data_IF_704796457646
#
_entry.id   IF_704796457646
#
_cell.length_a   1.000
_cell.length_b   1.000
_cell.length_c   1.000
_cell.angle_alpha   90.00
_cell.angle_beta   90.00
_cell.angle_gamma   90.00
#
_symmetry.space_group_name_H-M   'P 1'
#
loop_
_entity.id
_entity.type
_entity.pdbx_description
1 polymer ?
#
# COMPACT_ATOMS: atom_id res chain seq x y z
N UNK A 1 -29.65 63.00 10.14
CA UNK A 1 -29.24 63.25 8.16
C UNK A 1 -29.96 60.94 7.98
N UNK A 2 -30.57 60.77 7.16
CA UNK A 2 -30.47 59.44 7.06
C UNK A 2 -30.27 59.19 5.84
N UNK A 3 -29.07 58.21 5.51
CA UNK A 3 -29.27 57.49 4.23
C UNK A 3 -29.22 56.60 4.44
N UNK A 4 -30.37 56.33 3.51
CA UNK A 4 -30.88 54.89 2.88
C UNK A 4 -29.86 54.52 1.87
N UNK A 5 -28.79 53.96 2.12
CA UNK A 5 -27.91 52.50 0.50
C UNK A 5 -28.83 51.49 0.60
N UNK A 6 -29.44 51.75 -0.86
CA UNK A 6 -30.21 51.08 -1.39
C UNK A 6 -29.49 49.77 -1.55
N UNK A 7 -29.66 48.18 -1.50
CA UNK A 7 -29.26 47.08 -1.63
C UNK A 7 -29.56 46.79 -3.40
N UNK A 8 -27.86 46.72 -3.62
CA UNK A 8 -27.92 46.19 -5.15
C UNK A 8 -27.22 44.71 -5.20
N UNK A 9 -28.28 43.74 -5.40
CA UNK A 9 -28.27 42.10 -6.04
C UNK A 9 -27.41 42.67 -6.50
N UNK A 10 -25.97 42.15 -6.93
CA UNK A 10 -24.87 41.82 -7.72
C UNK A 10 -25.05 40.21 -8.38
N UNK A 11 -25.60 40.58 -9.76
CA UNK A 11 -26.18 38.59 -10.02
C UNK A 11 -25.00 38.18 -10.11
N UNK A 12 -24.13 37.47 -9.16
CA UNK A 12 -23.25 36.53 -9.45
C UNK A 12 -23.56 35.33 -9.37
N UNK A 13 -23.72 34.22 -10.19
CA UNK A 13 -24.41 33.25 -9.96
C UNK A 13 -22.87 32.57 -10.11
N UNK A 14 -22.51 32.26 -8.73
CA UNK A 14 -21.37 31.46 -7.67
C UNK A 14 -21.98 30.37 -7.93
N UNK A 15 -21.73 29.22 -8.75
CA UNK A 15 -22.41 28.05 -8.76
C UNK A 15 -21.01 27.71 -7.19
N UNK A 16 -22.16 27.24 -6.03
CA UNK A 16 -21.05 26.71 -4.88
C UNK A 16 -20.10 25.26 -5.42
N UNK A 17 -19.34 25.21 -5.97
CA UNK A 17 -18.81 24.20 -5.65
C UNK A 17 -18.82 23.39 -4.58
N UNK A 18 -19.97 22.53 -4.36
CA UNK A 18 -20.06 21.68 -3.56
C UNK A 18 -18.51 21.26 -2.92
N UNK A 19 -17.74 21.52 -1.65
CA UNK A 19 -16.80 20.86 -0.89
C UNK A 19 -17.06 19.61 -0.68
N UNK A 20 -16.61 18.37 -2.08
CA UNK A 20 -16.94 17.27 -1.34
C UNK A 20 -15.60 16.95 -0.01
N UNK A 21 -16.56 17.05 1.48
CA UNK A 21 -16.08 16.46 2.59
C UNK A 21 -15.56 14.93 2.15
N UNK A 22 -15.17 14.56 1.20
CA UNK A 22 -15.03 13.03 1.37
C UNK A 22 -13.43 13.00 2.17
N UNK A 23 -13.84 11.96 3.13
CA UNK A 23 -12.37 11.68 3.69
C UNK A 23 -11.56 11.11 2.72
N UNK A 24 -10.59 11.78 2.78
CA UNK A 24 -9.11 11.05 1.94
C UNK A 24 -8.80 9.72 2.40
N UNK A 25 -9.43 9.03 1.62
CA UNK A 25 -9.08 7.44 1.92
C UNK A 25 -7.97 7.38 1.65
N UNK A 26 -6.82 7.09 2.14
CA UNK A 26 -5.56 7.12 1.73
C UNK A 26 -5.23 5.60 1.27
N UNK A 27 -4.90 5.53 -0.10
CA UNK A 27 -5.00 4.69 -0.59
C UNK A 27 -3.54 3.78 -0.33
N UNK A 28 -3.11 3.21 0.25
CA UNK A 28 -2.07 1.89 0.50
C UNK A 28 -1.39 1.25 -0.52
N UNK A 29 -1.12 1.76 -1.54
CA UNK A 29 -0.26 0.32 -2.28
C UNK A 29 0.40 -0.41 -1.18
N UNK A 30 -0.20 -1.40 -1.41
CA UNK A 30 1.10 -2.78 -0.74
C UNK A 30 1.76 -2.83 -2.20
N UNK A 31 2.87 -2.66 -1.54
CA UNK A 31 4.03 -2.63 -2.50
C UNK A 31 4.70 -4.08 -2.59
N UNK A 32 4.38 -4.85 -2.91
CA UNK A 32 4.87 -6.52 -2.56
C UNK A 32 6.01 -6.80 -3.25
N UNK A 33 7.25 -6.81 -2.29
CA UNK A 33 8.63 -7.69 -2.80
C UNK A 33 8.60 -8.96 -3.33
N UNK A 34 8.99 -9.34 -4.71
CA UNK A 34 8.90 -11.01 -4.62
C UNK A 34 10.29 -11.43 -4.60
N UNK A 35 10.29 -12.45 -3.79
CA UNK A 35 11.83 -13.25 -3.73
C UNK A 35 11.78 -14.41 -4.42
N UNK A 36 12.79 -14.55 -5.31
CA UNK A 36 12.76 -15.96 -5.84
C UNK A 36 14.11 -16.53 -6.03
N UNK A 37 14.17 -17.87 -5.35
CA UNK A 37 15.21 -18.21 -5.32
C UNK A 37 15.19 -19.63 -6.63
N UNK A 38 16.22 -19.68 -7.13
CA UNK A 38 16.51 -21.35 -7.89
C UNK A 38 17.16 -22.02 -7.57
N UNK A 39 16.94 -23.04 -7.45
CA UNK A 39 17.87 -24.69 -6.80
C UNK A 39 17.29 -25.58 -7.67
N UNK A 40 18.21 -26.31 -8.14
CA UNK A 40 18.50 -28.22 -8.76
C UNK A 40 16.50 -27.81 -9.54
N UNK A 41 16.33 -27.22 -10.69
CA UNK A 41 15.70 -26.93 -11.58
C UNK A 41 13.85 -26.61 -10.69
N UNK A 42 14.15 -26.29 -9.75
CA UNK A 42 12.51 -25.48 -8.49
C UNK A 42 13.04 -23.97 -8.66
N UNK A 43 11.91 -23.66 -8.59
CA UNK A 43 11.85 -21.95 -8.07
C UNK A 43 10.75 -22.16 -6.76
N UNK A 44 11.27 -21.32 -5.63
CA UNK A 44 10.62 -20.85 -4.23
C UNK A 44 10.87 -19.93 -4.58
N UNK A 45 9.32 -18.95 -4.42
CA UNK A 45 9.35 -17.95 -3.83
C UNK A 45 8.38 -17.51 -2.28
N UNK A 46 8.50 -16.21 -1.76
CA UNK A 46 8.13 -15.75 -0.90
C UNK A 46 7.96 -13.97 -1.41
N UNK A 47 6.91 -13.91 -0.38
CA UNK A 47 6.61 -12.52 -0.42
C UNK A 47 6.41 -11.85 0.57
N UNK A 48 7.27 -10.54 0.33
CA UNK A 48 7.73 -9.71 0.94
C UNK A 48 7.19 -7.85 0.78
N UNK A 49 7.50 -7.45 1.96
CA UNK A 49 7.21 -5.57 2.47
C UNK A 49 8.43 -4.92 1.72
N UNK A 50 8.34 -4.16 0.25
CA UNK A 50 9.69 -3.50 0.07
C UNK A 50 9.72 -2.48 1.03
N UNK A 51 8.98 -1.76 1.82
CA UNK A 51 8.99 -0.54 2.61
C UNK A 51 10.60 -0.99 3.10
N UNK A 52 10.04 -2.53 4.26
CA UNK A 52 10.64 -2.75 4.85
C UNK A 52 12.03 -3.47 4.88
N UNK A 53 12.22 -3.86 3.34
CA UNK A 53 13.31 -4.28 2.46
C UNK A 53 14.21 -3.31 2.70
N UNK A 54 14.20 -2.28 2.69
CA UNK A 54 15.36 -0.49 2.80
C UNK A 54 16.05 -0.99 4.10
N UNK A 55 14.94 -1.17 4.83
CA UNK A 55 15.66 -1.56 6.71
C UNK A 55 16.63 -2.60 6.54
N UNK A 56 16.30 -4.07 6.17
CA UNK A 56 16.86 -4.90 6.09
C UNK A 56 18.66 -4.92 5.51
N UNK A 57 18.04 -3.70 4.68
CA UNK A 57 19.57 -3.51 3.63
C UNK A 57 20.58 -2.92 4.62
N UNK A 58 20.17 -2.21 5.69
CA UNK A 58 20.74 -1.31 6.52
C UNK A 58 20.66 -2.15 7.68
N UNK A 59 20.75 -3.41 8.19
CA UNK A 59 20.82 -4.22 8.99
C UNK A 59 19.89 -4.24 10.31
N UNK A 60 18.86 -3.13 10.15
CA UNK A 60 17.82 -2.45 11.08
C UNK A 60 16.91 -3.64 11.74
N UNK A 61 16.83 -4.22 10.87
CA UNK A 61 15.73 -6.23 11.01
C UNK A 61 16.13 -7.04 10.32
N UNK A 62 15.17 -8.11 10.70
CA UNK A 62 15.80 -9.31 10.47
C UNK A 62 15.11 -9.61 9.27
N UNK A 63 15.82 -10.55 8.45
CA UNK A 63 14.80 -10.86 7.24
C UNK A 63 13.71 -11.56 7.31
N UNK A 64 13.33 -12.36 8.21
CA UNK A 64 11.81 -12.87 8.55
C UNK A 64 10.75 -11.71 8.44
N UNK A 65 11.31 -10.46 9.05
CA UNK A 65 10.81 -9.08 9.53
C UNK A 65 9.78 -8.72 8.61
N UNK A 66 10.57 -8.63 7.09
CA UNK A 66 10.11 -8.50 5.67
C UNK A 66 9.33 -9.52 4.91
N UNK A 67 8.86 -10.54 5.75
CA UNK A 67 8.28 -11.60 5.27
C UNK A 67 6.94 -11.15 5.30
N UNK A 68 5.65 -11.30 4.25
CA UNK A 68 4.49 -11.21 4.03
C UNK A 68 3.81 -12.05 4.80
N UNK A 69 3.86 -13.67 4.38
CA UNK A 69 3.76 -14.81 4.99
C UNK A 69 4.88 -15.50 5.15
N UNK A 70 4.65 -16.76 6.39
CA UNK A 70 5.17 -17.74 6.65
C UNK A 70 5.23 -18.68 5.32
N UNK A 71 4.89 -18.70 4.22
CA UNK A 71 4.75 -19.49 3.16
C UNK A 71 5.44 -19.35 1.79
N UNK A 72 5.79 -20.83 1.61
CA UNK A 72 7.10 -20.54 0.27
C UNK A 72 6.04 -21.12 -0.49
N UNK A 73 6.25 -20.31 -1.74
CA UNK A 73 5.34 -21.17 -3.10
C UNK A 73 6.30 -21.78 -4.35
N UNK A 74 5.98 -23.04 -5.08
CA UNK A 74 6.88 -23.28 -5.90
C UNK A 74 6.15 -22.74 -7.20
N UNK A 75 4.97 -22.27 -7.45
CA UNK A 75 3.88 -21.36 -8.53
C UNK A 75 3.68 -20.26 -7.59
N UNK A 76 3.51 -19.09 -8.10
CA UNK A 76 2.60 -17.79 -7.20
C UNK A 76 2.00 -17.63 -8.01
N UNK A 77 1.26 -17.75 -9.14
CA UNK A 77 0.36 -17.36 -9.84
C UNK A 77 -0.83 -18.71 -10.07
N UNK A 78 -0.21 -19.90 -9.59
CA UNK A 78 -1.45 -20.88 -9.09
C UNK A 78 -1.63 -21.24 -7.70
N UNK A 79 -0.86 -20.73 -6.81
CA UNK A 79 -0.52 -20.82 -5.38
C UNK A 79 -0.03 -21.25 -4.93
N UNK A 80 0.35 -22.48 -5.31
CA UNK A 80 1.31 -23.59 -5.28
C UNK A 80 1.94 -23.44 -4.15
N UNK A 81 1.80 -23.89 -3.19
CA UNK A 81 3.02 -24.18 -1.73
C UNK A 81 3.70 -25.27 -1.82
N UNK A 82 5.03 -25.02 -1.28
CA UNK A 82 5.91 -26.17 -0.85
C UNK A 82 5.22 -27.05 0.20
N UNK A 83 5.40 -28.24 0.97
CA UNK A 83 5.14 -28.31 2.62
C UNK A 83 5.42 -27.74 3.39
N UNK A 84 7.25 -27.04 3.09
CA UNK A 84 7.79 -26.55 4.52
C UNK A 84 7.20 -25.32 4.66
N UNK A 85 6.60 -25.10 5.90
CA UNK A 85 6.39 -23.70 6.40
C UNK A 85 7.37 -23.27 7.57
N UNK A 86 7.85 -21.93 7.37
CA UNK A 86 8.58 -21.01 8.02
C UNK A 86 8.28 -21.14 9.20
N UNK A 87 8.83 -21.48 10.27
CA UNK A 87 8.75 -21.82 11.58
C UNK A 87 9.50 -20.84 12.41
N UNK A 88 8.45 -19.76 13.19
CA UNK A 88 8.72 -18.77 14.12
C UNK A 88 8.64 -19.78 15.90
N UNK A 89 9.86 -19.13 15.88
CA UNK A 89 10.09 -19.57 17.56
C UNK A 89 10.00 -18.31 18.44
#
# INVERSE_FOLDING_TARGET
MDTNHKKETDGSNGRRIPQAGGERKRIRFKSELIIMLQRENKSYTVIGDVGKAKELYRKEIYPRDILLSDEVFVDLETGKRTSKKIYKN
#
